data_IF_307291226553
#
_entry.id   IF_307291226553
#
_cell.length_a   1.000
_cell.length_b   1.000
_cell.length_c   1.000
_cell.angle_alpha   90.00
_cell.angle_beta   90.00
_cell.angle_gamma   90.00
#
_symmetry.space_group_name_H-M   'P 1'
#
loop_
_entity.id
_entity.type
_entity.pdbx_description
1 polymer ?
#
# COMPACT_ATOMS: atom_id res chain seq x y z
N UNK A 1 -11.10 8.73 -4.80
CA UNK A 1 -10.49 8.11 -4.01
C UNK A 1 -9.97 8.88 -2.59
N UNK A 2 -10.38 7.82 -1.53
CA UNK A 2 -10.16 8.23 -0.14
C UNK A 2 -9.05 8.52 0.16
N UNK A 3 -8.11 7.18 -0.25
CA UNK A 3 -6.43 7.19 0.66
C UNK A 3 -5.97 8.32 0.00
N UNK A 4 -6.36 8.87 -0.82
CA UNK A 4 -5.63 10.75 -1.30
C UNK A 4 -5.52 11.78 0.17
N UNK A 5 -6.75 11.36 0.73
CA UNK A 5 -7.21 12.55 1.80
C UNK A 5 -6.03 12.25 3.24
N UNK A 6 -5.52 10.69 3.09
CA UNK A 6 -4.70 10.92 4.38
C UNK A 6 -3.03 11.19 3.72
N UNK A 7 -3.04 11.31 2.96
CA UNK A 7 -1.72 11.88 1.97
C UNK A 7 -0.89 13.34 2.32
N UNK A 8 -0.27 13.76 2.50
CA UNK A 8 1.24 12.58 2.90
C UNK A 8 1.48 12.12 4.03
N UNK A 9 0.81 12.13 5.09
CA UNK A 9 0.54 11.52 6.11
C UNK A 9 0.56 9.70 6.24
N UNK A 10 1.17 8.95 7.13
CA UNK A 10 1.37 8.12 7.01
C UNK A 10 0.54 6.93 6.45
N UNK A 11 0.23 6.47 5.28
CA UNK A 11 -0.56 4.93 5.16
C UNK A 11 -0.13 3.84 5.09
N UNK A 12 -0.50 2.52 5.72
CA UNK A 12 -0.09 1.27 5.14
C UNK A 12 -1.12 0.16 5.36
N UNK A 13 -1.86 -0.13 3.74
CA UNK A 13 -2.96 -1.05 3.79
C UNK A 13 -2.50 -2.89 3.33
N UNK A 14 -3.34 -3.21 4.40
CA UNK A 14 -2.69 -4.79 4.13
C UNK A 14 -4.10 -5.32 3.48
N UNK A 15 -3.77 -6.51 2.71
CA UNK A 15 -4.73 -7.33 2.18
C UNK A 15 -4.75 -8.75 1.75
N UNK A 16 -5.79 -9.32 1.45
CA UNK A 16 -5.54 -10.61 1.38
C UNK A 16 -6.54 -11.60 0.17
N UNK A 17 -5.86 -11.94 -0.66
CA UNK A 17 -6.20 -12.04 -2.06
C UNK A 17 -6.78 -13.99 -2.17
N UNK A 18 -6.77 -14.52 -0.99
CA UNK A 18 -7.78 -15.50 -1.21
C UNK A 18 -9.46 -15.83 -0.94
N UNK A 19 -9.60 -14.43 -0.45
CA UNK A 19 -10.90 -14.02 -0.25
C UNK A 19 -10.96 -13.12 -1.37
N UNK A 20 -12.30 -14.07 -2.56
CA UNK A 20 -12.42 -12.81 -3.58
C UNK A 20 -13.39 -12.04 -3.12
N UNK A 21 -14.54 -11.96 -2.42
CA UNK A 21 -15.52 -10.94 -1.94
C UNK A 21 -14.76 -9.69 -1.58
N UNK A 22 -13.24 -9.52 -0.99
CA UNK A 22 -12.47 -8.52 -0.94
C UNK A 22 -11.73 -8.05 -2.09
N UNK A 23 -12.02 -8.41 -3.40
CA UNK A 23 -11.67 -7.80 -4.76
C UNK A 23 -10.03 -7.70 -5.02
N UNK A 24 -9.31 -9.02 -4.73
CA UNK A 24 -8.21 -8.25 -5.21
C UNK A 24 -7.18 -7.88 -5.59
N UNK A 25 -7.89 -7.48 -7.32
CA UNK A 25 -7.62 -6.69 -8.04
C UNK A 25 -8.14 -5.02 -7.84
N UNK A 26 -9.40 -4.76 -7.77
CA UNK A 26 -9.68 -3.70 -7.15
C UNK A 26 -9.16 -3.14 -6.47
N UNK A 27 -8.40 -3.90 -4.77
CA UNK A 27 -7.65 -3.72 -3.81
C UNK A 27 -6.52 -3.00 -3.98
N UNK A 28 -6.04 -4.11 -5.36
CA UNK A 28 -4.41 -3.66 -6.06
C UNK A 28 -4.37 -2.20 -6.91
N UNK A 29 -5.63 -2.08 -7.25
CA UNK A 29 -5.54 -1.15 -8.73
C UNK A 29 -5.90 0.54 -7.90
N UNK A 30 -6.88 -0.10 -6.87
CA UNK A 30 -7.65 1.61 -6.15
C UNK A 30 -6.35 1.94 -5.11
N UNK A 31 -5.43 0.80 -4.45
CA UNK A 31 -3.90 1.45 -3.55
C UNK A 31 -3.12 2.03 -5.01
N UNK A 32 -2.63 1.40 -5.68
CA UNK A 32 -2.01 1.86 -6.72
C UNK A 32 -2.37 3.44 -7.65
N UNK A 33 -3.56 3.51 -7.57
CA UNK A 33 -4.25 4.90 -7.82
C UNK A 33 -3.40 5.77 -6.71
N UNK A 34 -3.86 5.57 -5.19
CA UNK A 34 -2.76 6.36 -4.09
C UNK A 34 -1.40 6.14 -3.92
N UNK A 35 -0.77 5.76 -4.13
CA UNK A 35 0.60 5.21 -4.51
C UNK A 35 0.89 7.01 -5.86
N UNK A 36 0.10 6.46 -6.92
CA UNK A 36 0.26 7.91 -7.64
C UNK A 36 0.37 9.40 -6.89
N UNK A 37 -0.67 9.04 -5.80
CA UNK A 37 -0.68 10.91 -5.43
C UNK A 37 0.21 10.93 -4.28
N UNK A 38 0.46 10.20 -3.49
CA UNK A 38 2.00 10.30 -2.54
C UNK A 38 3.12 10.39 -3.49
N UNK A 39 3.43 9.30 -4.44
CA UNK A 39 4.41 10.11 -5.58
C UNK A 39 4.50 11.43 -6.06
N UNK A 40 3.53 11.96 -6.33
CA UNK A 40 3.23 13.30 -6.51
C UNK A 40 3.56 14.35 -5.57
N UNK A 41 3.05 13.91 -4.62
CA UNK A 41 3.54 14.59 -3.09
C UNK A 41 5.27 14.46 -2.58
N UNK A 42 5.88 13.50 -3.31
CA UNK A 42 7.12 13.38 -2.84
C UNK A 42 7.39 12.65 -2.02
N UNK A 43 5.90 11.65 -1.14
CA UNK A 43 5.51 11.26 -0.08
C UNK A 43 5.84 9.87 0.03
N UNK A 44 6.40 8.92 -1.10
CA UNK A 44 6.51 7.40 -1.34
C UNK A 44 6.62 6.62 -0.29
N UNK A 45 7.46 7.56 0.83
CA UNK A 45 8.10 6.71 2.25
C UNK A 45 6.88 6.41 2.85
N UNK A 46 6.24 7.27 2.75
CA UNK A 46 5.02 7.42 3.77
C UNK A 46 3.56 6.59 3.35
N UNK A 47 3.53 5.72 2.10
CA UNK A 47 2.52 5.11 1.73
C UNK A 47 3.10 3.07 1.62
N UNK A 48 2.02 2.39 1.86
CA UNK A 48 2.47 1.03 1.83
C UNK A 48 1.45 0.28 1.40
N UNK A 49 1.51 -0.36 0.50
CA UNK A 49 0.35 -1.45 0.08
C UNK A 49 0.75 -3.20 -0.05
N UNK A 50 0.09 -3.64 0.48
CA UNK A 50 0.70 -5.06 0.75
C UNK A 50 -0.61 -6.08 0.66
N UNK A 51 -0.50 -7.06 0.23
CA UNK A 51 -1.93 -7.97 -0.60
C UNK A 51 -0.67 -9.08 -0.54
N UNK A 52 -1.63 -10.34 0.57
CA UNK A 52 -0.63 -11.32 1.00
C UNK A 52 -1.68 -12.41 1.51
N UNK A 53 -1.76 -13.77 1.00
CA UNK A 53 -2.44 -14.68 0.99
C UNK A 53 -2.06 -15.70 1.77
N UNK A 54 -2.47 -16.94 2.11
CA UNK A 54 -2.02 -18.23 2.83
C UNK A 54 -2.39 -17.62 4.61
N UNK A 55 -3.40 -17.29 4.90
CA UNK A 55 -3.71 -16.95 6.03
C UNK A 55 -5.69 -17.05 6.28
N UNK A 56 -6.41 -16.78 7.54
CA UNK A 56 -7.33 -17.20 7.33
C UNK A 56 -7.77 -15.74 7.64
N UNK A 57 -9.48 -15.07 7.04
CA UNK A 57 -9.25 -13.92 7.39
C UNK A 57 -8.92 -13.23 8.67
N UNK A 58 -8.76 -12.01 8.42
CA UNK A 58 -8.47 -11.07 10.02
C UNK A 58 -7.79 -11.68 10.70
N UNK A 59 -7.07 -13.03 10.36
CA UNK A 59 -5.23 -13.09 11.23
C UNK A 59 -4.23 -13.00 10.31
N UNK A 60 -3.87 -12.40 11.27
CA UNK A 60 -2.22 -11.72 10.75
C UNK A 60 -1.48 -12.64 10.29
N UNK A 61 -0.76 -12.51 9.06
CA UNK A 61 0.18 -13.39 8.46
C UNK A 61 1.42 -12.60 8.59
N UNK A 62 2.24 -13.88 8.83
CA UNK A 62 3.89 -13.75 9.46
C UNK A 62 4.59 -12.47 8.56
N UNK A 63 4.62 -13.06 7.30
CA UNK A 63 4.98 -12.26 6.11
C UNK A 63 4.82 -10.56 5.76
N UNK A 64 4.04 -9.96 6.39
CA UNK A 64 3.52 -8.58 6.88
C UNK A 64 3.89 -8.18 8.00
N UNK A 65 4.68 -8.87 8.59
CA UNK A 65 5.09 -8.43 10.06
C UNK A 65 5.83 -7.23 10.23
N UNK A 66 7.22 -7.61 9.54
CA UNK A 66 7.82 -6.23 9.21
C UNK A 66 7.21 -5.13 8.64
N UNK A 67 6.93 -5.03 7.58
CA UNK A 67 6.12 -3.89 6.91
C UNK A 67 5.27 -3.36 8.22
N UNK A 68 4.72 -3.62 8.23
CA UNK A 68 3.86 -3.04 9.88
C UNK A 68 5.20 -2.48 11.25
N UNK A 69 5.42 -3.05 11.50
CA UNK A 69 6.54 -2.61 12.51
C UNK A 69 7.11 -1.71 11.95
N UNK A 70 7.80 -2.10 10.62
CA UNK A 70 8.51 -0.27 10.12
C UNK A 70 7.56 0.84 10.23
N UNK A 71 6.46 0.67 9.75
CA UNK A 71 5.14 1.81 9.94
C UNK A 71 5.11 2.55 11.25
N UNK A 72 4.91 1.40 12.10
CA UNK A 72 4.74 2.08 13.54
C UNK A 72 6.03 2.49 13.93
N UNK A 73 7.33 1.76 13.52
CA UNK A 73 8.51 2.42 14.62
C UNK A 73 8.75 3.74 13.94
N UNK A 74 8.55 4.04 12.44
CA UNK A 74 8.72 5.62 11.81
C UNK A 74 8.33 6.25 12.33
N UNK A 75 6.86 6.05 12.34
CA UNK A 75 5.80 6.98 12.33
C UNK A 75 4.65 7.11 13.52
N UNK A 76 5.28 6.26 14.28
CA UNK A 76 4.56 6.36 15.84
C UNK A 76 5.85 6.52 16.68
N UNK A 77 6.58 5.87 16.92
CA UNK A 77 7.74 6.13 17.82
C UNK A 77 8.50 6.48 17.57
N UNK A 78 8.94 6.84 16.55
CA UNK A 78 9.89 7.85 15.86
C UNK A 78 11.13 7.13 15.53
N UNK A 79 11.66 6.28 15.82
CA UNK A 79 12.32 4.99 15.00
C UNK A 79 12.94 5.00 13.66
N UNK A 80 13.83 6.20 13.28
CA UNK A 80 14.04 6.31 11.70
C UNK A 80 15.12 5.29 10.66
N UNK A 81 15.22 4.15 12.00
CA UNK A 81 15.77 3.03 11.36
C UNK A 81 15.09 1.81 11.52
N UNK A 82 13.32 2.15 11.69
CA UNK A 82 12.58 1.29 11.53
C UNK A 82 12.34 0.23 10.66
N UNK A 83 12.71 0.80 9.28
CA UNK A 83 12.95 -0.45 8.25
C UNK A 83 12.49 0.63 6.64
N UNK A 84 11.67 -0.49 5.95
CA UNK A 84 11.22 0.37 4.65
C UNK A 84 9.45 0.66 5.05
N UNK A 85 9.50 1.55 4.46
CA UNK A 85 8.18 1.95 4.43
C UNK A 85 7.67 2.18 3.19
N UNK A 86 8.34 2.41 1.71
CA UNK A 86 7.80 2.49 0.60
C UNK A 86 7.50 1.21 0.28
N UNK A 87 6.18 1.03 0.41
CA UNK A 87 5.81 -1.12 -0.01
C UNK A 87 4.41 -0.87 -0.45
N UNK A 88 4.45 -1.59 -2.12
CA UNK A 88 3.99 -1.87 -2.89
C UNK A 88 3.89 -3.09 -3.48
N UNK A 89 3.24 -4.36 -3.29
CA UNK A 89 3.30 -5.48 -3.54
C UNK A 89 1.91 -6.55 -3.39
N UNK A 90 2.03 -7.40 -4.38
CA UNK A 90 0.87 -8.54 -3.99
C UNK A 90 1.67 -9.85 -4.07
N UNK A 91 1.22 -10.84 -3.66
CA UNK A 91 1.88 -12.69 -3.65
C UNK A 91 1.16 -13.13 -4.86
N UNK A 92 0.22 -12.55 -5.69
CA UNK A 92 -0.50 -12.78 -7.00
C UNK A 92 -0.18 -12.24 -8.47
N UNK A 93 -0.02 -13.43 -9.27
CA UNK A 93 -0.15 -12.81 -10.57
C UNK A 93 -0.86 -12.16 -11.06
N UNK A 94 -1.33 -11.21 -11.07
CA UNK A 94 -2.49 -10.03 -11.75
C UNK A 94 -2.25 -9.87 -13.01
N UNK A 95 -3.27 -10.00 -14.16
CA UNK A 95 -3.10 -9.29 -15.35
C UNK A 95 -3.71 -8.36 -15.06
N UNK A 96 -3.31 -7.07 -14.65
CA UNK A 96 -3.94 -5.84 -14.76
C UNK A 96 -2.96 -4.31 -15.02
N UNK A 97 -3.26 -4.12 -15.83
CA UNK A 97 -2.95 -2.33 -16.00
C UNK A 97 -3.52 -1.22 -15.02
N UNK A 98 -3.10 -0.76 -14.34
CA UNK A 98 -3.15 0.26 -13.33
C UNK A 98 -3.66 1.97 -14.52
N UNK A 99 -2.77 1.82 -15.46
CA UNK A 99 -2.50 3.46 -16.66
C UNK A 99 -3.96 3.21 -17.12
N UNK A 100 -4.50 1.83 -17.53
CA UNK A 100 -6.24 2.00 -18.05
C UNK A 100 -7.34 2.53 -16.65
N UNK A 101 -6.78 2.47 -15.75
CA UNK A 101 -8.01 3.24 -14.57
C UNK A 101 -7.31 4.70 -14.19
N UNK A 102 -6.21 4.69 -14.00
CA UNK A 102 -5.42 6.14 -13.60
C UNK A 102 -4.87 6.60 -14.76
N UNK A 103 -5.14 6.98 -16.25
CA UNK A 103 -4.68 7.23 -17.26
C UNK A 103 -3.82 8.92 -16.82
N UNK A 104 -4.03 9.39 -15.89
CA UNK A 104 -3.37 10.56 -15.75
C UNK A 104 -1.68 10.49 -15.36
N UNK A 105 -1.08 11.58 -16.15
CA UNK A 105 0.46 11.76 -15.39
C UNK A 105 0.62 11.85 -14.27
N UNK A 106 1.67 11.33 -13.13
CA UNK A 106 2.00 11.38 -11.95
C UNK A 106 2.72 12.90 -12.25
N UNK A 107 2.11 13.98 -11.78
CA UNK A 107 2.60 15.38 -11.48
C UNK A 107 3.78 15.67 -10.72
N UNK A 108 4.83 16.52 -10.67
CA UNK A 108 5.85 16.66 -9.57
C UNK A 108 5.11 18.23 -9.05
N UNK A 109 4.78 17.85 -7.62
CA UNK A 109 3.79 19.13 -6.69
C UNK A 109 4.77 19.53 -5.50
N UNK A 110 5.94 18.91 -5.39
CA UNK A 110 7.15 19.49 -4.47
C UNK A 110 7.99 20.01 -5.50
#
# INVERSE_FOLDING_TARGET
MLAGLVAPRPLYVMENPDFEWLGKVSTYGCMGTAQKQYQALGALNSFGYSQEGGHNHCSFPSGQAAELNAFIGKFLLGNASAGLTSVFRTDQSLNFNIDTWSPWPVPNLV
#
